data_IF_141221063422
#
_entry.id   IF_141221063422
#
_cell.length_a   1.000
_cell.length_b   1.000
_cell.length_c   1.000
_cell.angle_alpha   90.00
_cell.angle_beta   90.00
_cell.angle_gamma   90.00
#
_symmetry.space_group_name_H-M   'P 1'
#
loop_
_entity.id
_entity.type
_entity.pdbx_description
1 polymer ?
#
# COMPACT_ATOMS: atom_id res chain seq x y z
N UNK A 1 -16.28 13.50 2.17
CA UNK A 1 -14.76 14.02 2.84
C UNK A 1 -14.80 12.96 4.21
N UNK A 2 -13.53 12.19 4.21
CA UNK A 2 -13.14 11.27 5.31
C UNK A 2 -13.01 11.84 6.39
N UNK A 3 -13.80 11.30 7.57
CA UNK A 3 -13.42 12.56 8.54
C UNK A 3 -12.02 12.23 9.48
N UNK A 4 -11.22 12.80 10.23
CA UNK A 4 -10.21 13.14 10.54
C UNK A 4 -9.62 12.05 11.38
N UNK A 5 -10.93 11.91 12.59
CA UNK A 5 -10.59 10.82 13.34
C UNK A 5 -10.78 9.05 12.65
N UNK A 6 -10.87 8.93 11.31
CA UNK A 6 -10.95 7.56 10.94
C UNK A 6 -9.54 7.84 9.97
N UNK A 7 -8.62 8.97 9.96
CA UNK A 7 -7.37 8.85 8.44
C UNK A 7 -6.16 8.71 10.75
N UNK A 8 -5.75 7.35 9.91
CA UNK A 8 -4.84 6.60 10.66
C UNK A 8 -3.46 7.55 10.34
N UNK A 9 -2.21 7.86 11.19
CA UNK A 9 -0.63 8.35 10.45
C UNK A 9 0.05 7.71 11.45
N UNK A 10 1.29 6.89 10.55
CA UNK A 10 2.14 6.75 11.36
C UNK A 10 3.60 7.04 10.68
N UNK A 11 4.63 7.67 10.88
CA UNK A 11 5.97 7.72 10.75
C UNK A 11 6.87 7.35 12.03
N UNK A 12 8.09 6.93 11.56
CA UNK A 12 8.79 6.41 12.74
C UNK A 12 9.83 7.92 12.73
N UNK A 13 10.15 9.04 12.08
CA UNK A 13 10.92 9.91 12.00
C UNK A 13 9.51 11.49 12.44
N UNK A 14 8.83 11.22 12.62
CA UNK A 14 7.58 12.49 13.02
C UNK A 14 8.81 12.86 14.15
N UNK A 15 8.67 14.43 14.03
CA UNK A 15 9.07 15.37 15.30
C UNK A 15 8.25 15.61 16.11
N UNK A 16 8.15 16.20 17.55
CA UNK A 16 7.19 16.18 18.29
C UNK A 16 6.13 17.17 17.95
N UNK A 17 6.94 18.03 16.83
CA UNK A 17 5.76 19.19 16.24
C UNK A 17 4.93 18.59 15.39
N UNK A 18 4.84 17.99 14.75
CA UNK A 18 4.26 17.14 13.00
C UNK A 18 3.35 16.21 14.23
N UNK A 19 3.72 16.01 15.51
CA UNK A 19 3.12 15.22 16.38
C UNK A 19 2.06 15.71 16.73
N UNK A 20 2.19 16.78 17.35
CA UNK A 20 1.20 18.25 17.63
C UNK A 20 0.42 18.69 16.49
N UNK A 21 0.51 19.11 15.65
CA UNK A 21 0.21 19.45 14.44
C UNK A 21 -1.28 18.41 13.94
N UNK A 22 -0.74 17.09 13.81
CA UNK A 22 -1.70 16.32 13.44
C UNK A 22 -2.72 15.83 14.11
N UNK A 23 -2.30 16.08 15.91
CA UNK A 23 -3.14 15.99 16.56
C UNK A 23 -4.24 17.01 16.55
N UNK A 24 -3.82 18.50 16.30
CA UNK A 24 -4.59 19.37 16.62
C UNK A 24 -5.51 19.41 14.87
N UNK A 25 -4.76 18.32 13.84
CA UNK A 25 -5.78 18.26 12.28
C UNK A 25 -7.06 17.36 13.03
N UNK A 26 -7.26 16.36 14.04
CA UNK A 26 -8.08 15.28 14.95
C UNK A 26 -7.70 14.18 14.32
N UNK A 27 -6.38 13.57 13.44
CA UNK A 27 -5.64 12.39 12.77
C UNK A 27 -5.48 11.46 14.30
N UNK A 28 -5.66 10.50 13.19
CA UNK A 28 -5.29 9.44 14.60
C UNK A 28 -3.73 8.63 14.49
N UNK A 29 -2.97 9.32 15.41
CA UNK A 29 -1.70 8.87 15.53
C UNK A 29 -1.77 7.11 16.12
N UNK A 30 -0.60 6.52 15.13
CA UNK A 30 -0.79 5.07 15.30
C UNK A 30 0.46 5.08 16.20
N UNK A 31 0.32 4.50 17.65
CA UNK A 31 1.04 4.61 18.69
C UNK A 31 2.38 3.66 18.07
N UNK A 32 2.43 2.19 17.78
CA UNK A 32 3.24 1.48 17.34
C UNK A 32 4.09 1.31 16.14
N UNK A 33 4.84 0.59 15.65
CA UNK A 33 5.57 0.49 14.57
C UNK A 33 4.96 -0.35 13.96
N UNK A 34 3.76 -0.44 13.08
CA UNK A 34 3.40 -1.66 12.39
C UNK A 34 4.18 -2.37 11.54
N UNK A 35 5.17 -1.62 10.80
CA UNK A 35 5.96 -2.31 9.65
C UNK A 35 5.33 -2.79 8.32
N UNK A 36 4.56 -1.62 8.35
CA UNK A 36 3.30 -1.21 7.66
C UNK A 36 2.69 -2.96 7.55
N UNK A 37 1.91 -3.33 8.68
CA UNK A 37 1.42 -4.27 8.87
C UNK A 37 0.29 -4.01 9.03
N UNK A 38 -0.59 -2.81 8.78
CA UNK A 38 -1.86 -2.40 9.22
C UNK A 38 -2.93 -3.08 8.46
N UNK A 39 -3.91 -3.51 9.23
CA UNK A 39 -5.10 -4.76 8.63
C UNK A 39 -6.41 -3.62 8.06
N UNK A 40 -6.87 -4.06 7.56
CA UNK A 40 -8.76 -3.68 7.21
C UNK A 40 -9.28 -4.21 8.42
N UNK A 41 -10.03 -2.99 9.05
CA UNK A 41 -11.30 -3.78 9.77
C UNK A 41 -12.89 -3.51 9.53
N UNK A 42 -13.22 -4.18 8.25
CA UNK A 42 -14.29 -4.54 8.19
C UNK A 42 -14.67 -3.70 6.94
N UNK A 43 -14.23 -2.51 7.13
CA UNK A 43 -14.45 -0.97 5.77
C UNK A 43 -13.42 -1.23 5.03
N UNK A 44 -14.30 -0.30 3.89
CA UNK A 44 -13.03 -0.22 2.85
C UNK A 44 -11.76 0.56 3.73
N UNK A 45 -10.38 0.39 2.93
CA UNK A 45 -9.36 1.22 3.48
C UNK A 45 -8.81 1.63 2.30
N UNK A 46 -8.36 2.86 2.47
CA UNK A 46 -6.93 3.75 1.42
C UNK A 46 -5.90 3.72 2.31
N UNK A 47 -4.74 2.94 1.63
CA UNK A 47 -3.72 3.44 1.89
C UNK A 47 -2.50 4.26 1.36
N UNK A 48 -2.26 5.28 1.70
CA UNK A 48 -1.22 6.21 1.40
C UNK A 48 -0.10 6.17 1.51
N UNK A 49 0.68 5.44 0.65
CA UNK A 49 2.03 5.01 1.34
C UNK A 49 3.23 5.41 0.04
N UNK A 50 2.80 6.77 -0.31
CA UNK A 50 3.65 7.20 -1.64
C UNK A 50 5.48 7.23 -0.78
N UNK A 51 6.20 6.99 -1.60
CA UNK A 51 7.69 6.43 -1.09
C UNK A 51 8.16 5.68 -0.01
N UNK A 52 7.21 4.76 0.13
CA UNK A 52 7.60 4.01 1.54
C UNK A 52 8.27 2.45 0.60
N UNK A 53 9.39 2.13 1.44
CA UNK A 53 10.22 0.95 0.95
C UNK A 53 9.12 -0.28 0.05
N UNK A 54 9.68 -0.95 -0.59
CA UNK A 54 9.14 -2.42 -1.12
C UNK A 54 8.51 -3.48 -0.53
N UNK A 55 9.14 -3.38 0.90
CA UNK A 55 8.89 -4.30 2.00
C UNK A 55 8.11 -3.62 2.88
N UNK A 56 7.64 -2.94 2.86
CA UNK A 56 6.48 -2.32 3.55
C UNK A 56 4.79 -2.20 2.60
N UNK A 57 5.26 -2.59 1.48
CA UNK A 57 4.05 -2.74 0.21
C UNK A 57 3.91 -4.67 0.91
N UNK A 58 4.99 -5.16 0.49
CA UNK A 58 4.80 -6.72 1.48
C UNK A 58 4.29 -7.16 2.25
N UNK A 59 4.93 -6.45 3.56
CA UNK A 59 4.13 -6.42 4.89
C UNK A 59 2.12 -6.45 4.54
N UNK A 60 2.41 -5.28 4.08
CA UNK A 60 0.75 -4.98 4.41
C UNK A 60 -0.11 -5.80 3.06
N UNK A 61 0.47 -6.70 2.03
CA UNK A 61 -0.46 -7.22 1.32
C UNK A 61 -0.14 -8.75 2.26
N UNK A 62 1.28 -9.27 2.86
CA UNK A 62 0.98 -9.84 3.61
C UNK A 62 -0.13 -10.21 5.08
N UNK A 63 0.24 -9.23 5.10
CA UNK A 63 -1.00 -9.09 6.91
C UNK A 63 -2.55 -8.93 6.24
N UNK A 64 -2.85 -8.57 5.11
CA UNK A 64 -4.03 -8.42 4.61
C UNK A 64 -4.23 -9.86 3.75
N UNK A 65 -3.46 -10.94 3.49
CA UNK A 65 -3.58 -12.12 2.34
C UNK A 65 -4.82 -12.88 2.26
N UNK A 66 -6.25 -12.28 1.81
CA UNK A 66 -7.26 -12.92 1.86
C UNK A 66 -8.25 -12.28 0.65
N UNK A 67 -9.22 -12.88 0.39
CA UNK A 67 -10.01 -12.34 -1.25
C UNK A 67 -10.98 -11.33 -0.44
N UNK A 68 -11.19 -11.15 0.93
CA UNK A 68 -12.31 -10.36 1.38
C UNK A 68 -11.50 -9.39 2.10
N UNK A 69 -10.15 -9.06 2.40
CA UNK A 69 -9.66 -8.26 3.09
C UNK A 69 -9.11 -7.54 1.67
N UNK A 70 -8.56 -7.77 0.54
CA UNK A 70 -7.62 -7.33 -0.48
C UNK A 70 -8.64 -6.61 -1.35
N UNK A 71 -9.78 -7.02 -1.59
CA UNK A 71 -10.86 -6.92 -2.47
C UNK A 71 -11.21 -5.34 -1.66
N UNK A 72 -10.98 -5.22 -0.43
CA UNK A 72 -11.60 -3.51 0.08
C UNK A 72 -10.38 -2.58 0.45
N UNK A 73 -9.13 -2.92 -0.29
CA UNK A 73 -8.56 -2.53 -0.25
C UNK A 73 -7.71 -1.14 -1.45
N UNK A 74 -7.41 0.11 -1.28
CA UNK A 74 -6.70 0.61 -2.18
C UNK A 74 -5.17 1.33 -1.80
N UNK A 75 -4.41 1.42 -2.70
CA UNK A 75 -3.32 1.32 -2.26
C UNK A 75 -2.80 3.19 -3.42
N UNK A 76 -2.36 3.84 -2.74
CA UNK A 76 -1.75 4.96 -3.51
C UNK A 76 -0.21 4.90 -3.11
N UNK A 77 0.67 4.55 -4.18
CA UNK A 77 1.80 4.16 -3.79
C UNK A 77 2.71 3.88 -4.77
N UNK A 78 3.91 3.66 -4.91
CA UNK A 78 5.12 3.20 -6.03
C UNK A 78 3.97 2.26 -6.77
N UNK A 79 4.39 2.21 -7.70
CA UNK A 79 3.83 1.54 -9.07
C UNK A 79 4.51 -0.44 -8.89
N UNK A 80 3.70 -1.31 -8.46
CA UNK A 80 4.21 -2.49 -8.48
C UNK A 80 4.50 -2.96 -10.10
N UNK A 81 3.79 -2.69 -10.72
CA UNK A 81 4.43 -3.05 -12.50
C UNK A 81 6.17 -2.61 -12.28
N UNK A 82 5.88 -1.10 -11.90
CA UNK A 82 7.72 -1.10 -11.53
C UNK A 82 8.76 -1.28 -10.73
N UNK A 83 7.99 -1.57 -9.87
CA UNK A 83 8.47 -2.72 -8.85
C UNK A 83 9.32 -4.11 -9.72
N UNK A 84 8.22 -4.73 -10.48
CA UNK A 84 8.25 -5.78 -10.68
C UNK A 84 9.58 -5.75 -12.03
N UNK A 85 9.54 -4.76 -12.87
CA UNK A 85 10.42 -4.00 -13.80
C UNK A 85 11.68 -3.50 -13.65
N UNK A 86 11.93 -3.30 -12.17
CA UNK A 86 13.35 -3.01 -11.76
C UNK A 86 14.15 -3.95 -10.82
N UNK A 87 13.33 -4.70 -10.86
CA UNK A 87 13.86 -5.97 -9.86
C UNK A 87 14.27 -7.47 -10.34
N UNK A 88 15.34 -8.08 -10.16
CA UNK A 88 15.37 -9.73 -10.69
C UNK A 88 14.23 -10.30 -9.84
N UNK A 89 13.84 -11.16 -11.44
CA UNK A 89 12.79 -11.96 -10.97
C UNK A 89 12.56 -12.71 -9.34
N UNK A 90 14.01 -13.50 -9.43
CA UNK A 90 14.37 -14.53 -8.18
C UNK A 90 14.35 -13.38 -7.07
N UNK A 91 14.56 -12.16 -6.87
CA UNK A 91 14.65 -10.97 -5.70
C UNK A 91 13.32 -10.59 -5.67
N UNK A 92 12.31 -10.47 -6.54
CA UNK A 92 10.98 -10.33 -6.35
C UNK A 92 10.24 -11.37 -5.96
N UNK A 93 10.32 -12.56 -6.19
CA UNK A 93 9.63 -13.84 -5.74
C UNK A 93 10.39 -14.11 -3.96
N UNK A 94 11.89 -14.09 -3.91
CA UNK A 94 12.27 -14.41 -2.27
C UNK A 94 11.89 -13.14 -1.64
N UNK A 95 12.25 -12.14 -1.64
CA UNK A 95 12.04 -11.24 -0.62
C UNK A 95 10.80 -9.85 -0.62
N UNK A 96 10.17 -9.86 -2.14
CA UNK A 96 8.65 -9.51 -2.17
C UNK A 96 8.01 -10.46 -2.79
N UNK A 97 7.15 -11.35 -2.19
CA UNK A 97 6.85 -12.57 -2.97
C UNK A 97 5.02 -12.39 -2.74
N UNK A 98 4.77 -11.59 -2.24
CA UNK A 98 3.20 -11.37 -2.38
C UNK A 98 3.24 -10.21 -2.61
N UNK A 99 4.09 -9.36 -3.29
CA UNK A 99 4.11 -8.13 -4.56
C UNK A 99 4.11 -8.99 -6.00
N UNK A 100 4.86 -10.16 -6.05
CA UNK A 100 4.94 -10.80 -7.14
C UNK A 100 3.74 -11.71 -7.60
N UNK A 101 3.29 -12.39 -6.25
CA UNK A 101 2.25 -12.69 -6.33
C UNK A 101 0.97 -12.46 -6.97
N UNK A 102 0.23 -11.16 -6.27
CA UNK A 102 -0.72 -10.06 -6.42
C UNK A 102 -0.49 -9.29 -7.96
N UNK A 103 0.45 -9.55 -8.53
CA UNK A 103 0.47 -8.49 -9.64
C UNK A 103 -0.79 -8.87 -10.85
N UNK A 104 -0.96 -10.20 -11.18
CA UNK A 104 -2.06 -10.96 -11.92
C UNK A 104 -3.48 -10.42 -11.58
N UNK A 105 -3.15 -10.36 -10.00
CA UNK A 105 -5.18 -9.57 -8.87
C UNK A 105 -5.15 -8.09 -8.99
N UNK A 106 -3.99 -7.56 -9.71
CA UNK A 106 -4.12 -6.10 -9.38
C UNK A 106 -4.49 -5.31 -10.57
N UNK A 107 -5.18 -4.60 -10.16
CA UNK A 107 -5.48 -3.31 -11.10
C UNK A 107 -4.45 -2.22 -10.89
N UNK A 108 -3.92 -1.53 -11.86
CA UNK A 108 -2.93 -0.78 -11.64
C UNK A 108 -2.80 0.83 -12.62
N UNK A 109 -2.95 1.86 -11.95
CA UNK A 109 -3.29 3.39 -13.00
C UNK A 109 -2.57 4.23 -12.07
N UNK A 110 -1.04 4.31 -13.11
CA UNK A 110 -0.33 5.88 -12.90
C UNK A 110 -1.33 7.33 -12.85
N UNK A 111 -0.45 7.81 -11.54
CA UNK A 111 -1.18 9.13 -11.78
C UNK A 111 -0.26 9.81 -12.54
N UNK A 112 -1.04 10.88 -12.80
CA UNK A 112 -0.34 12.03 -13.98
C UNK A 112 0.73 12.63 -13.81
N UNK A 113 1.78 12.54 -14.24
CA UNK A 113 2.99 13.54 -13.75
C UNK A 113 2.86 15.04 -13.37
N UNK A 114 3.23 15.17 -12.33
CA UNK A 114 3.24 16.75 -11.81
C UNK A 114 4.32 17.77 -12.55
N UNK A 115 4.20 18.80 -13.68
CA UNK A 115 4.78 19.06 -14.21
C UNK A 115 5.49 19.86 -13.71
N UNK A 116 6.16 19.81 -12.16
CA UNK A 116 7.21 20.49 -11.53
C UNK A 116 7.71 20.07 -10.43
N UNK A 117 7.55 18.46 -10.38
CA UNK A 117 7.63 17.65 -9.62
C UNK A 117 7.86 15.85 -9.90
N UNK A 118 9.10 15.90 -11.18
CA UNK A 118 9.13 15.06 -11.96
C UNK A 118 9.53 13.86 -10.78
N UNK A 119 10.51 14.00 -10.28
CA UNK A 119 11.04 13.07 -9.89
C UNK A 119 10.47 12.22 -8.88
N UNK A 120 9.38 13.51 -8.10
CA UNK A 120 9.05 12.67 -6.74
C UNK A 120 7.61 11.88 -7.08
N UNK A 121 7.35 12.54 -7.73
CA UNK A 121 6.11 11.27 -8.25
C UNK A 121 5.66 11.00 -9.42
N UNK A 122 6.70 10.17 -10.00
CA UNK A 122 6.91 9.86 -11.02
C UNK A 122 6.75 8.30 -11.41
N UNK A 123 6.72 7.61 -10.22
CA UNK A 123 6.28 6.10 -10.31
C UNK A 123 5.25 5.43 -8.96
N UNK A 124 4.06 7.00 -8.87
CA UNK A 124 3.30 6.41 -8.12
C UNK A 124 1.70 6.38 -9.03
N UNK A 125 1.27 5.52 -8.28
CA UNK A 125 0.18 4.47 -8.88
C UNK A 125 -0.93 4.16 -7.89
N UNK A 126 -2.15 4.13 -8.32
CA UNK A 126 -3.47 3.91 -7.64
C UNK A 126 -3.58 2.34 -7.96
N UNK A 127 -3.52 1.79 -6.84
CA UNK A 127 -3.96 -0.19 -6.93
C UNK A 127 -5.22 -0.67 -6.39
N UNK A 128 -6.12 -0.79 -6.62
CA UNK A 128 -7.13 -1.56 -6.34
C UNK A 128 -7.11 -3.37 -6.50
N UNK A 129 -7.80 -3.98 -6.00
CA UNK A 129 -7.93 -5.39 -6.42
C UNK A 129 -9.15 -6.07 -6.62
N UNK A 130 -10.09 -5.99 -8.17
CA UNK A 130 -10.95 -6.39 -8.22
C UNK A 130 -11.18 -7.93 -7.59
N UNK A 131 -12.26 -8.32 -6.87
CA UNK A 131 -12.87 -9.63 -6.40
C UNK A 131 -12.55 -10.95 -7.55
N UNK A 132 -13.10 -10.16 -9.00
CA UNK A 132 -12.81 -11.32 -10.09
C UNK A 132 -11.78 -11.76 -10.12
N UNK A 133 -10.24 -10.75 -10.87
CA UNK A 133 -9.16 -10.91 -10.81
C UNK A 133 -8.96 -11.87 -9.80
N UNK A 134 -8.44 -11.91 -8.49
CA UNK A 134 -8.46 -12.25 -7.35
C UNK A 134 -9.01 -13.57 -7.09
N UNK A 135 -9.90 -13.89 -7.44
CA UNK A 135 -10.85 -15.47 -7.77
C UNK A 135 -9.72 -16.45 -9.01
N UNK A 136 -10.03 -15.49 -10.19
CA UNK A 136 -8.85 -15.94 -10.76
C UNK A 136 -7.33 -16.44 -10.90
N UNK A 137 -6.79 -16.06 -9.81
CA UNK A 137 -5.41 -16.64 -9.63
C UNK A 137 -5.21 -18.07 -9.17
N UNK A 138 -4.60 -18.52 -9.92
CA UNK A 138 -4.41 -20.11 -9.00
C UNK A 138 -4.37 -20.14 -7.36
N UNK A 139 -5.43 -21.58 -6.95
CA UNK A 139 -4.97 -21.87 -5.51
C UNK A 139 -4.15 -21.73 -4.41
N UNK A 140 -2.76 -22.00 -5.41
CA UNK A 140 -1.70 -21.94 -5.00
C UNK A 140 -0.53 -20.48 -4.41
N UNK A 141 -1.44 -19.74 -5.06
CA UNK A 141 -1.32 -18.38 -4.39
C UNK A 141 -1.58 -17.73 -3.24
N UNK A 142 -2.55 -18.36 -2.74
CA UNK A 142 -3.19 -18.51 -1.26
C UNK A 142 -2.95 -19.27 -0.45
N UNK A 143 -2.31 -20.58 -0.72
CA UNK A 143 -0.81 -21.19 0.08
C UNK A 143 -0.10 -20.60 0.97
#
# INVERSE_FOLDING_TARGET
>A
QVPPAQCCVFDPAFSPQEVGVLGQLGLRMLQDNEEGKHAVEGSATLFYMVHCGKALYNNLLWRNWALGTLSRMVIVGNSFKGIEERLLSRILERDYCYIAKILKGTEEVSLPAHPRYLDTFNDTSIHWFPLQKLKELSPEVWD
#
